data_IF_286526125883
#
_entry.id   IF_286526125883
#
_cell.length_a   1.000
_cell.length_b   1.000
_cell.length_c   1.000
_cell.angle_alpha   90.00
_cell.angle_beta   90.00
_cell.angle_gamma   90.00
#
_symmetry.space_group_name_H-M   'P 1'
#
loop_
_entity.id
_entity.type
_entity.pdbx_description
1 polymer ?
#
# COMPACT_ATOMS: atom_id res chain seq x y z
N UNK A 1 -13.85 -8.77 -3.03
CA UNK A 1 -13.17 -7.64 -3.87
C UNK A 1 -13.40 -6.48 -3.70
N UNK A 2 -12.33 -6.01 -3.02
CA UNK A 2 -12.26 -4.20 -2.47
C UNK A 2 -11.56 -3.28 -3.33
N UNK A 3 -11.64 -2.03 -3.40
CA UNK A 3 -10.66 -0.86 -3.94
C UNK A 3 -10.42 -0.16 -3.58
N UNK A 4 -9.21 0.96 -3.72
CA UNK A 4 -9.00 1.66 -3.24
C UNK A 4 -9.82 3.08 -3.64
N UNK A 5 -9.76 3.75 -2.29
CA UNK A 5 -10.87 4.96 -2.38
C UNK A 5 -10.56 5.89 -1.48
N UNK A 6 -10.06 7.14 -1.45
CA UNK A 6 -9.52 8.10 -1.30
C UNK A 6 -10.51 9.79 -0.64
N UNK A 7 -11.77 9.13 -0.56
CA UNK A 7 -12.35 9.94 0.19
C UNK A 7 -13.61 10.92 -1.01
N UNK A 8 -14.87 11.65 -0.52
CA UNK A 8 -15.69 12.43 -1.06
C UNK A 8 -14.62 13.74 -1.21
N UNK A 9 -14.58 14.34 -2.85
CA UNK A 9 -14.22 15.27 -2.81
C UNK A 9 -12.74 15.17 -2.95
N UNK A 10 -11.83 14.04 -2.95
CA UNK A 10 -10.46 14.28 -2.77
C UNK A 10 -9.98 12.46 -3.90
N UNK A 11 -10.81 12.21 -4.27
CA UNK A 11 -11.05 10.98 -5.33
C UNK A 11 -11.34 11.67 -6.76
N UNK A 12 -11.46 11.52 -7.91
CA UNK A 12 -11.93 11.42 -9.29
C UNK A 12 -13.03 10.53 -8.96
N UNK A 13 -12.98 9.45 -8.08
CA UNK A 13 -13.64 8.76 -9.06
C UNK A 13 -14.97 8.10 -7.89
N UNK A 14 -15.98 8.19 -7.94
CA UNK A 14 -17.25 8.41 -7.15
C UNK A 14 -17.59 6.77 -6.32
N UNK A 15 -18.02 6.60 -5.35
CA UNK A 15 -18.27 4.83 -5.12
C UNK A 15 -19.39 4.47 -6.05
N UNK A 16 -20.55 5.52 -6.85
CA UNK A 16 -21.16 5.04 -7.58
C UNK A 16 -20.42 4.27 -8.53
N UNK A 17 -19.45 4.50 -9.08
CA UNK A 17 -18.34 4.34 -10.42
C UNK A 17 -18.03 2.96 -10.40
N UNK A 18 -17.36 2.98 -8.22
CA UNK A 18 -17.05 1.83 -8.14
C UNK A 18 -17.73 0.55 -7.72
N UNK A 19 -18.76 0.56 -7.30
CA UNK A 19 -20.00 -0.31 -7.30
C UNK A 19 -20.53 -0.99 -8.25
N UNK A 20 -20.29 0.16 -9.64
CA UNK A 20 -20.70 -0.80 -11.05
C UNK A 20 -19.51 -1.40 -11.18
N UNK A 21 -18.24 -1.62 -10.95
CA UNK A 21 -17.35 -2.68 -11.50
C UNK A 21 -17.62 -4.03 -10.96
N UNK A 22 -17.97 -4.97 -11.63
CA UNK A 22 -18.48 -6.30 -11.56
C UNK A 22 -17.49 -7.06 -10.66
N UNK A 23 -17.91 -7.58 -9.65
CA UNK A 23 -17.72 -8.19 -8.50
C UNK A 23 -16.73 -7.73 -7.34
N UNK A 24 -17.14 -6.24 -7.34
CA UNK A 24 -16.96 -5.29 -6.45
C UNK A 24 -17.81 -5.08 -5.51
N UNK A 25 -17.22 -5.65 -4.15
CA UNK A 25 -18.20 -5.61 -2.98
C UNK A 25 -17.44 -4.48 -1.76
N UNK A 26 -16.22 -4.12 -1.60
CA UNK A 26 -16.16 -3.34 -0.65
C UNK A 26 -14.75 -2.31 -1.16
N UNK A 27 -14.50 -1.33 -0.04
CA UNK A 27 -13.24 -0.35 0.39
C UNK A 27 -12.18 -0.52 1.01
N UNK A 28 -10.86 -0.39 0.32
CA UNK A 28 -9.95 0.11 1.50
C UNK A 28 -9.92 1.22 1.08
N UNK A 29 -10.07 1.71 2.61
CA UNK A 29 -10.84 3.24 2.74
C UNK A 29 -9.82 4.18 3.38
N UNK A 30 -9.64 5.30 3.56
CA UNK A 30 -8.86 6.11 4.34
C UNK A 30 -9.25 7.53 4.67
N UNK A 31 -9.22 7.89 5.85
CA UNK A 31 -9.36 9.55 5.92
C UNK A 31 -8.37 10.72 5.93
N UNK A 32 -8.50 10.84 4.27
CA UNK A 32 -7.06 11.38 3.84
C UNK A 32 -6.92 12.86 4.58
N UNK A 33 -7.65 13.17 5.11
CA UNK A 33 -7.08 14.87 5.59
C UNK A 33 -6.15 14.61 6.85
N UNK A 34 -6.41 13.45 7.80
CA UNK A 34 -5.92 13.13 8.79
C UNK A 34 -4.06 13.10 8.90
N UNK A 35 -3.59 13.45 9.51
CA UNK A 35 -2.14 13.69 9.76
C UNK A 35 -1.26 12.79 10.33
N UNK A 36 0.12 12.03 9.87
CA UNK A 36 0.60 10.73 10.52
C UNK A 36 0.09 11.29 11.67
N UNK A 37 -0.06 10.20 12.59
CA UNK A 37 -0.07 10.28 14.86
C UNK A 37 -1.37 11.10 15.32
N UNK A 38 -2.34 12.02 14.18
CA UNK A 38 -3.44 12.09 14.76
C UNK A 38 -4.44 11.02 15.04
N UNK A 39 -5.17 11.41 15.97
CA UNK A 39 -6.55 10.19 16.60
C UNK A 39 -7.24 10.57 15.42
N UNK A 40 -7.98 9.63 14.56
CA UNK A 40 -8.97 9.21 14.10
C UNK A 40 -10.22 8.97 15.21
N UNK A 41 -11.36 10.25 15.13
CA UNK A 41 -12.40 10.22 15.95
C UNK A 41 -13.34 9.07 15.86
N UNK A 42 -13.99 8.48 16.67
CA UNK A 42 -15.46 7.73 16.29
C UNK A 42 -16.37 8.67 15.41
N UNK A 43 -16.74 9.77 15.67
CA UNK A 43 -17.91 10.55 14.80
C UNK A 43 -17.60 10.70 13.32
N UNK A 44 -16.33 10.83 13.16
CA UNK A 44 -15.19 10.79 11.51
C UNK A 44 -15.39 9.77 10.88
N UNK A 45 -14.81 8.44 11.62
CA UNK A 45 -14.70 7.09 11.52
C UNK A 45 -16.57 6.56 11.00
N UNK A 46 -17.52 6.63 11.94
CA UNK A 46 -18.80 6.73 12.20
C UNK A 46 -19.58 7.68 10.34
N UNK A 47 -18.79 8.86 10.77
CA UNK A 47 -19.84 9.35 9.13
C UNK A 47 -19.10 9.18 8.14
N UNK A 48 -17.79 8.52 7.77
CA UNK A 48 -17.39 8.06 6.59
C UNK A 48 -17.69 6.67 6.32
N UNK A 49 -18.06 5.19 7.40
CA UNK A 49 -18.32 4.10 7.21
C UNK A 49 -19.71 4.38 6.56
N UNK A 50 -20.91 5.18 7.37
CA UNK A 50 -21.85 5.11 7.12
C UNK A 50 -21.96 5.47 5.17
N UNK A 51 -21.65 6.56 5.11
CA UNK A 51 -21.25 7.13 3.52
C UNK A 51 -20.78 6.30 2.74
N UNK A 52 -20.19 4.93 2.94
CA UNK A 52 -20.03 4.12 1.83
C UNK A 52 -20.74 2.84 2.06
N UNK A 53 -21.13 2.68 3.55
CA UNK A 53 -22.62 1.77 3.38
C UNK A 53 -23.94 1.90 2.45
N UNK A 54 -23.74 3.49 2.87
CA UNK A 54 -25.06 3.83 2.18
C UNK A 54 -24.88 3.82 0.42
N UNK A 55 -24.06 3.62 0.09
CA UNK A 55 -23.52 3.54 -1.69
C UNK A 55 -23.91 1.79 -2.05
N UNK A 56 -23.69 1.04 -0.78
CA UNK A 56 -23.99 -0.41 -0.58
C UNK A 56 -22.66 -0.97 -1.17
N UNK A 57 -21.36 -0.82 -0.72
CA UNK A 57 -19.84 -1.24 -0.45
C UNK A 57 -20.13 -1.19 1.04
N UNK A 58 -19.08 -2.03 1.18
CA UNK A 58 -18.20 -2.54 2.46
C UNK A 58 -17.16 -1.65 2.84
N UNK A 59 -17.18 -1.37 4.19
CA UNK A 59 -15.99 -0.90 4.47
C UNK A 59 -14.95 -1.59 5.58
N UNK A 60 -14.67 -3.12 5.39
CA UNK A 60 -13.57 -3.63 6.59
C UNK A 60 -12.03 -3.16 6.65
N UNK A 61 -11.80 -2.82 5.76
CA UNK A 61 -10.44 -2.19 5.52
C UNK A 61 -10.09 -0.96 5.26
N UNK A 62 -9.06 -0.20 6.24
CA UNK A 62 -8.86 0.72 6.28
C UNK A 62 -7.42 0.56 5.55
N UNK A 63 -7.09 1.70 4.69
CA UNK A 63 -5.69 1.91 3.88
C UNK A 63 -4.98 3.46 3.64
N UNK A 64 -4.06 3.91 4.61
CA UNK A 64 -3.38 3.42 5.43
C UNK A 64 -4.05 4.45 7.25
N UNK A 65 -3.41 3.68 8.06
CA UNK A 65 -3.04 4.63 9.15
C UNK A 65 -1.97 5.05 9.25
N UNK A 66 -1.27 6.15 9.07
CA UNK A 66 0.09 5.95 8.83
C UNK A 66 0.99 6.48 10.19
N UNK A 67 1.94 5.68 10.04
CA UNK A 67 2.84 5.38 11.06
C UNK A 67 4.15 6.80 11.43
N UNK A 68 3.67 7.88 12.39
CA UNK A 68 4.54 8.94 12.24
C UNK A 68 6.05 8.97 12.32
N UNK A 69 6.93 9.52 11.71
CA UNK A 69 8.19 9.52 11.69
C UNK A 69 8.93 9.35 13.17
N UNK A 70 8.49 10.38 14.17
CA UNK A 70 9.32 9.89 15.38
C UNK A 70 8.75 8.38 15.97
N UNK A 71 8.05 7.67 15.20
CA UNK A 71 8.11 6.58 16.11
C UNK A 71 9.37 5.35 15.39
N UNK A 72 9.14 5.66 13.87
CA UNK A 72 10.31 5.09 12.97
C UNK A 72 11.35 5.68 13.41
N UNK A 73 11.78 6.20 13.80
CA UNK A 73 13.06 7.53 14.16
C UNK A 73 13.65 6.58 16.18
N UNK A 74 12.36 6.27 16.71
CA UNK A 74 12.58 5.97 18.11
C UNK A 74 12.47 7.43 18.92
N UNK A 75 12.07 8.60 18.51
CA UNK A 75 12.36 9.58 19.31
C UNK A 75 11.60 9.78 20.66
N UNK A 76 12.21 10.19 21.58
CA UNK A 76 11.49 10.46 22.70
C UNK A 76 9.79 10.98 22.77
N UNK A 77 9.23 11.19 21.73
CA UNK A 77 7.74 11.72 21.31
C UNK A 77 6.93 10.45 20.99
N UNK A 78 7.74 9.56 20.72
CA UNK A 78 7.01 8.14 20.03
C UNK A 78 5.71 7.53 20.77
N UNK A 79 6.27 7.41 22.03
CA UNK A 79 5.25 7.03 22.81
C UNK A 79 3.47 7.61 23.00
N UNK A 80 3.48 8.98 22.62
CA UNK A 80 2.37 9.68 22.25
C UNK A 80 1.45 9.43 21.16
N UNK A 81 2.73 9.55 19.94
CA UNK A 81 1.56 9.00 18.94
C UNK A 81 1.52 7.64 18.77
N UNK A 82 2.25 6.22 19.51
CA UNK A 82 1.67 5.16 19.72
C UNK A 82 0.10 4.87 20.56
N UNK A 83 0.28 6.01 21.57
CA UNK A 83 -1.21 6.13 22.13
C UNK A 83 -2.07 6.51 21.64
N UNK A 84 -2.16 7.47 20.42
CA UNK A 84 -2.54 7.68 19.78
C UNK A 84 -3.36 6.59 18.45
N UNK A 85 -1.99 5.81 18.16
CA UNK A 85 -2.42 4.93 17.06
C UNK A 85 -3.23 4.21 17.78
N UNK A 86 -3.38 3.55 19.17
CA UNK A 86 -3.86 2.68 19.80
C UNK A 86 -5.32 3.33 19.80
N UNK A 87 -5.47 4.29 20.09
CA UNK A 87 -6.99 5.19 20.36
C UNK A 87 -7.59 4.79 18.85
N UNK A 88 -6.56 5.20 17.82
CA UNK A 88 -7.53 4.74 16.34
C UNK A 88 -7.71 3.19 16.21
N UNK A 89 -6.61 2.03 16.71
CA UNK A 89 -7.35 0.71 16.51
C UNK A 89 -8.92 0.99 17.03
N UNK A 90 -8.87 1.31 18.57
CA UNK A 90 -9.98 0.95 19.16
C UNK A 90 -11.04 1.76 18.56
N UNK A 91 -11.22 2.71 17.91
CA UNK A 91 -11.92 3.48 17.31
C UNK A 91 -12.69 2.81 15.72
N UNK A 92 -11.67 2.15 14.96
CA UNK A 92 -11.92 2.07 14.02
C UNK A 92 -12.61 0.33 14.24
N UNK A 93 -12.30 -0.59 15.37
CA UNK A 93 -12.80 -1.66 15.36
C UNK A 93 -14.21 -1.56 15.98
N UNK A 94 -15.07 -0.20 16.41
CA UNK A 94 -15.94 0.35 16.87
C UNK A 94 -17.19 -0.11 15.63
N UNK A 95 -16.57 0.33 14.30
CA UNK A 95 -17.27 0.22 13.10
C UNK A 95 -16.97 -0.54 12.13
N UNK A 96 -16.57 -1.83 12.64
CA UNK A 96 -16.63 -2.87 11.73
C UNK A 96 -15.14 -3.11 10.86
N UNK A 97 -13.94 -2.42 11.50
CA UNK A 97 -12.76 -2.61 10.31
C UNK A 97 -12.26 -3.74 11.05
N UNK A 98 -11.76 -4.09 10.15
CA UNK A 98 -10.96 -5.56 10.67
C UNK A 98 -10.08 -5.74 10.02
N UNK A 99 -8.99 -5.08 8.70
CA UNK A 99 -7.83 -4.58 8.75
C UNK A 99 -7.29 -3.33 8.61
N UNK A 100 -6.17 -3.21 8.73
CA UNK A 100 -5.34 -1.98 8.75
C UNK A 100 -4.56 -1.95 8.02
N UNK A 101 -4.08 -1.48 7.00
CA UNK A 101 -2.53 -1.70 6.21
C UNK A 101 -1.88 -0.43 6.66
N UNK A 102 -1.30 -0.31 7.11
CA UNK A 102 0.29 0.60 7.41
C UNK A 102 1.70 0.48 6.54
N UNK A 103 2.65 0.95 6.93
CA UNK A 103 4.23 0.83 6.50
C UNK A 103 4.55 1.44 7.71
N UNK A 104 6.19 0.97 7.26
CA UNK A 104 7.07 1.35 8.30
C UNK A 104 8.17 2.59 7.50
N UNK A 105 7.99 2.68 6.33
CA UNK A 105 9.17 2.96 5.42
C UNK A 105 9.66 4.67 5.61
N UNK A 106 10.47 4.93 6.30
CA UNK A 106 11.15 6.32 6.39
C UNK A 106 10.60 7.06 5.27
N UNK A 107 10.02 8.30 5.40
CA UNK A 107 10.12 8.93 4.49
C UNK A 107 8.76 9.76 3.76
N UNK A 108 9.10 8.37 2.51
CA UNK A 108 8.69 8.43 0.87
C UNK A 108 8.00 6.89 1.48
N UNK A 109 6.88 6.99 0.91
CA UNK A 109 5.70 5.11 1.31
C UNK A 109 6.26 4.69 0.21
N UNK A 110 5.99 5.42 -1.12
CA UNK A 110 6.32 4.46 -2.71
C UNK A 110 6.94 6.19 -3.16
N UNK A 111 7.87 5.59 -4.44
CA UNK A 111 8.31 6.59 -5.10
C UNK A 111 8.39 5.61 -6.41
N UNK A 112 8.58 6.94 -7.55
CA UNK A 112 8.47 6.57 -8.96
C UNK A 112 9.15 7.86 -8.97
N UNK A 113 9.70 7.69 -10.56
CA UNK A 113 11.05 8.93 -11.38
C UNK A 113 10.14 10.03 -11.84
N UNK A 114 8.99 8.61 -12.45
CA UNK A 114 7.96 9.82 -13.36
C UNK A 114 6.90 9.19 -12.81
N UNK A 115 5.50 9.86 -12.62
CA UNK A 115 4.31 9.32 -12.50
C UNK A 115 3.66 9.44 -13.78
N UNK A 116 4.00 10.01 -15.42
CA UNK A 116 3.04 9.94 -16.23
C UNK A 116 3.90 9.41 -17.98
N UNK A 117 4.94 8.71 -17.42
CA UNK A 117 6.10 8.13 -18.24
C UNK A 117 4.96 7.74 -19.11
N UNK A 118 5.21 7.86 -20.67
CA UNK A 118 4.73 7.30 -22.02
C UNK A 118 4.85 5.96 -22.18
N UNK A 119 3.67 5.43 -22.88
CA UNK A 119 4.10 3.95 -23.01
C UNK A 119 3.73 4.08 -24.78
N UNK A 120 5.01 3.26 -25.25
CA UNK A 120 5.55 3.99 -27.03
C UNK A 120 4.20 2.97 -27.38
N UNK A 121 4.08 1.77 -27.11
CA UNK A 121 3.34 0.57 -27.47
C UNK A 121 1.83 0.96 -27.85
N UNK A 122 1.09 2.14 -26.78
CA UNK A 122 -0.19 2.57 -27.16
C UNK A 122 -0.30 3.63 -26.36
N UNK A 123 0.57 4.76 -26.30
CA UNK A 123 0.38 5.88 -26.20
C UNK A 123 -0.38 5.91 -24.60
N UNK A 124 -0.66 4.93 -23.68
CA UNK A 124 -1.20 5.40 -22.29
C UNK A 124 0.10 5.70 -21.19
N UNK A 125 -0.12 6.00 -20.20
CA UNK A 125 1.10 6.87 -19.34
C UNK A 125 0.76 5.80 -18.25
N UNK A 126 1.87 5.43 -17.40
CA UNK A 126 2.57 4.74 -16.34
C UNK A 126 3.49 5.23 -15.29
N UNK A 127 3.00 4.54 -13.95
CA UNK A 127 4.28 5.31 -12.97
C UNK A 127 5.51 4.21 -13.63
N UNK A 128 6.38 5.20 -13.04
CA UNK A 128 7.95 5.01 -13.61
C UNK A 128 9.00 4.97 -12.83
N UNK A 129 10.06 4.03 -12.89
CA UNK A 129 11.08 3.69 -11.91
C UNK A 129 12.30 3.49 -12.52
N UNK A 130 12.98 4.26 -12.36
CA UNK A 130 14.27 3.99 -12.87
C UNK A 130 15.84 5.07 -12.14
N UNK A 131 16.32 3.73 -11.34
CA UNK A 131 17.38 4.24 -10.27
C UNK A 131 18.62 5.20 -10.74
N UNK A 132 18.86 4.99 -12.15
CA UNK A 132 19.92 6.01 -12.74
C UNK A 132 19.40 7.37 -12.52
N UNK A 133 18.36 7.99 -12.86
CA UNK A 133 17.29 8.77 -13.39
C UNK A 133 17.10 9.49 -11.83
N UNK A 134 16.54 8.61 -10.82
CA UNK A 134 16.85 9.00 -9.40
C UNK A 134 18.57 9.78 -8.85
N UNK A 135 19.41 8.84 -9.46
CA UNK A 135 20.47 9.19 -8.98
C UNK A 135 20.91 10.72 -9.43
N UNK A 136 20.36 11.10 -10.11
CA UNK A 136 20.78 12.29 -11.21
C UNK A 136 19.88 13.16 -10.23
N UNK A 137 19.11 13.11 -9.53
CA UNK A 137 17.72 13.73 -8.09
C UNK A 137 18.59 14.32 -6.91
N UNK A 138 18.29 15.00 -6.31
CA UNK A 138 18.24 15.46 -4.81
C UNK A 138 16.74 14.94 -4.59
N UNK A 139 16.35 14.25 -2.79
CA UNK A 139 14.77 14.33 -2.20
C UNK A 139 14.27 14.98 -2.72
N UNK A 140 14.05 16.28 -2.98
CA UNK A 140 13.76 17.98 -3.43
C UNK A 140 13.16 17.70 -4.46
N UNK A 141 14.20 17.16 -5.58
CA UNK A 141 14.00 17.37 -6.89
C UNK A 141 12.91 16.58 -7.18
N UNK A 142 12.67 15.21 -6.30
CA UNK A 142 11.98 14.29 -6.85
C UNK A 142 10.34 14.61 -6.22
N UNK A 143 10.29 15.52 -5.22
CA UNK A 143 9.23 15.99 -4.87
C UNK A 143 8.79 17.03 -5.87
N UNK A 144 9.31 18.10 -6.14
CA UNK A 144 9.15 18.39 -7.38
C UNK A 144 8.66 18.50 -8.55
N UNK A 145 9.38 17.16 -9.07
CA UNK A 145 8.88 16.22 -10.45
C UNK A 145 7.76 15.70 -10.33
N UNK A 146 7.59 15.02 -8.93
CA UNK A 146 5.91 14.17 -9.18
C UNK A 146 5.34 15.14 -8.88
N UNK A 147 5.46 16.54 -8.66
CA UNK A 147 4.13 17.56 -8.22
C UNK A 147 3.89 17.67 -9.66
N UNK A 148 4.50 18.07 -10.76
CA UNK A 148 3.96 18.47 -11.77
C UNK A 148 3.64 17.76 -12.68
N UNK A 149 3.36 16.13 -11.91
CA UNK A 149 2.73 15.31 -12.81
C UNK A 149 1.67 14.34 -11.57
N UNK A 150 1.24 15.12 -10.81
CA UNK A 150 0.15 14.61 -9.51
C UNK A 150 -1.61 14.98 -10.02
N UNK A 151 -1.53 15.92 -11.32
CA UNK A 151 -2.92 16.20 -11.68
C UNK A 151 -3.44 16.89 -10.57
N UNK A 152 -2.88 17.27 -9.56
CA UNK A 152 -3.15 17.78 -8.46
C UNK A 152 -3.20 17.50 -7.01
N UNK A 153 -3.65 15.94 -7.42
CA UNK A 153 -3.66 15.14 -6.42
C UNK A 153 -2.11 14.93 -5.42
N UNK A 154 -2.69 15.12 -3.86
CA UNK A 154 -2.04 14.85 -3.05
C UNK A 154 -1.52 13.45 -3.62
N UNK A 155 -0.29 12.73 -2.85
CA UNK A 155 0.07 11.64 -2.97
C UNK A 155 0.31 10.90 -2.06
N UNK A 156 -0.21 9.25 -1.87
CA UNK A 156 0.43 9.08 -0.15
C UNK A 156 1.44 8.71 0.12
N UNK A 157 1.50 9.39 1.23
CA UNK A 157 2.87 9.55 1.86
C UNK A 157 3.84 10.87 1.39
N UNK A 158 3.03 11.67 0.78
CA UNK A 158 3.63 12.45 -0.15
C UNK A 158 2.93 14.35 0.35
N UNK A 159 2.01 14.07 1.87
CA UNK A 159 1.32 15.18 2.15
C UNK A 159 2.25 16.09 2.46
N UNK A 160 1.86 17.49 2.57
CA UNK A 160 2.52 18.64 2.89
C UNK A 160 2.83 19.19 3.59
N UNK A 161 2.00 18.57 4.87
CA UNK A 161 2.62 18.19 6.48
C UNK A 161 4.24 17.89 6.72
N UNK A 162 3.85 16.52 5.57
CA UNK A 162 4.89 15.32 5.91
C UNK A 162 6.16 15.95 5.41
N UNK A 163 6.51 16.47 4.20
CA UNK A 163 7.57 17.16 3.25
C UNK A 163 8.03 18.38 3.93
N UNK A 164 6.85 19.28 4.82
CA UNK A 164 7.84 20.51 5.13
C UNK A 164 8.69 20.71 5.73
N UNK A 165 9.32 19.27 6.56
CA UNK A 165 10.67 19.39 7.13
C UNK A 165 11.29 18.46 6.47
N UNK A 166 10.91 18.02 5.47
CA UNK A 166 11.89 17.34 4.63
C UNK A 166 13.54 16.76 4.79
N UNK A 167 13.97 18.08 4.66
CA UNK A 167 15.54 18.31 4.94
C UNK A 167 15.91 17.64 6.03
N UNK A 168 14.97 18.26 7.11
CA UNK A 168 15.90 17.84 8.40
C UNK A 168 15.46 16.93 8.80
N UNK A 169 14.10 16.26 8.34
CA UNK A 169 13.76 14.50 8.71
C UNK A 169 14.70 13.83 8.29
N UNK A 170 15.19 13.88 6.85
CA UNK A 170 16.65 13.33 5.64
C UNK A 170 17.76 13.41 6.65
N UNK A 171 18.42 14.16 7.49
CA UNK A 171 19.11 14.58 8.09
C UNK A 171 19.35 13.49 9.17
N UNK A 172 17.97 14.04 9.86
CA UNK A 172 18.00 12.93 11.07
C UNK A 172 18.02 11.18 10.50
N UNK A 173 17.38 10.95 10.16
CA UNK A 173 17.70 9.27 9.29
C UNK A 173 19.07 9.13 8.71
N UNK A 174 20.00 9.93 8.66
CA UNK A 174 21.87 9.53 8.61
C UNK A 174 21.94 8.94 9.59
N UNK A 175 21.83 8.91 10.84
CA UNK A 175 22.58 7.94 12.20
C UNK A 175 21.08 6.95 12.39
N UNK A 176 20.32 6.37 11.54
CA UNK A 176 19.66 4.78 11.35
C UNK A 176 19.93 4.27 10.43
N UNK A 177 20.37 3.19 10.91
CA UNK A 177 20.61 1.81 10.62
C UNK A 177 19.09 1.33 10.38
N UNK A 178 19.18 -0.07 9.71
CA UNK A 178 17.92 -0.66 9.37
C UNK A 178 17.84 -1.42 11.01
N UNK A 179 18.67 -1.70 11.22
CA UNK A 179 19.18 -2.61 12.58
C UNK A 179 17.95 -1.57 13.80
N UNK A 180 18.24 -0.15 13.65
CA UNK A 180 17.76 0.91 14.61
C UNK A 180 16.68 0.98 14.13
N UNK A 181 15.98 0.81 12.56
CA UNK A 181 14.78 0.93 12.02
C UNK A 181 13.72 -0.51 12.74
N UNK A 182 14.57 -1.53 12.59
CA UNK A 182 14.18 -2.88 12.70
C UNK A 182 13.86 -2.89 14.43
N UNK A 183 14.74 -2.10 15.64
CA UNK A 183 14.33 -2.10 16.85
C UNK A 183 12.91 -1.37 17.28
N UNK A 184 12.87 -0.48 16.21
CA UNK A 184 11.84 0.71 16.71
C UNK A 184 10.79 0.48 15.95
N UNK A 185 10.83 -0.67 14.77
CA UNK A 185 9.55 -1.52 14.96
C UNK A 185 8.96 -2.44 15.77
N UNK A 186 10.38 -3.23 16.30
CA UNK A 186 9.54 -4.02 16.99
C UNK A 186 9.04 -3.59 18.37
N UNK A 187 9.45 -2.34 19.02
CA UNK A 187 8.98 -1.59 19.87
C UNK A 187 7.70 -0.97 19.48
N UNK A 188 6.92 -0.51 18.39
CA UNK A 188 5.67 -0.28 17.72
C UNK A 188 4.76 -1.43 17.86
N UNK A 189 5.00 -2.62 17.54
CA UNK A 189 4.34 -4.04 17.43
C UNK A 189 4.11 -4.39 18.69
N UNK A 190 5.35 -4.29 19.81
CA UNK A 190 4.90 -4.50 20.98
C UNK A 190 3.75 -3.50 21.51
N UNK A 191 3.78 -2.68 21.44
CA UNK A 191 2.99 -1.93 22.00
C UNK A 191 1.19 -1.83 21.31
N UNK A 192 1.13 -2.13 19.75
CA UNK A 192 -0.48 -1.85 19.23
C UNK A 192 -0.86 -3.08 18.71
N UNK A 193 0.00 -4.62 18.82
CA UNK A 193 -0.55 -5.95 19.05
C UNK A 193 -1.53 -6.19 19.69
N UNK A 194 -1.04 -5.70 21.09
CA UNK A 194 -1.77 -6.59 22.19
C UNK A 194 -3.45 -5.47 22.08
N UNK A 195 -3.36 -4.50 21.28
CA UNK A 195 -4.71 -4.07 21.01
C UNK A 195 -5.50 -4.18 19.77
N UNK A 196 -4.57 -4.49 19.03
CA UNK A 196 -4.98 -5.71 17.72
C UNK A 196 -5.70 -6.54 18.08
N UNK A 197 -4.74 -7.47 18.98
CA UNK A 197 -5.51 -8.87 19.63
C UNK A 197 -7.14 -8.33 20.47
N UNK A 198 -6.99 -7.34 21.00
CA UNK A 198 -8.51 -7.05 21.67
C UNK A 198 -9.64 -6.71 21.02
N UNK A 199 -9.16 -6.40 19.99
CA UNK A 199 -10.08 -5.45 19.13
C UNK A 199 -10.70 -6.10 18.13
N UNK A 200 -9.74 -7.57 17.40
CA UNK A 200 -10.18 -8.52 16.77
C UNK A 200 -9.80 -8.09 15.19
N UNK A 201 -8.88 -7.16 14.97
CA UNK A 201 -8.12 -6.39 13.95
C UNK A 201 -6.62 -7.29 13.37
N UNK A 202 -6.65 -7.09 12.74
CA UNK A 202 -5.06 -7.44 11.62
C UNK A 202 -4.30 -5.96 11.44
N UNK A 203 -2.96 -6.13 11.89
CA UNK A 203 -2.25 -4.69 11.28
C UNK A 203 -1.96 -5.53 9.98
N UNK A 204 -1.89 -5.20 8.70
CA UNK A 204 -1.30 -5.55 7.58
C UNK A 204 0.33 -4.49 7.05
N UNK A 205 0.72 -5.34 7.27
CA UNK A 205 2.45 -4.14 6.52
C UNK A 205 2.81 -4.21 5.18
N UNK A 206 2.52 -3.02 4.58
CA UNK A 206 3.05 -3.17 3.23
C UNK A 206 4.61 -2.76 3.49
N UNK A 207 5.00 -3.79 1.57
CA UNK A 207 6.18 -3.79 1.39
C UNK A 207 6.42 -2.33 1.28
N UNK A 208 8.05 -2.33 1.08
CA UNK A 208 8.87 -1.32 1.22
C UNK A 208 8.27 -1.09 -0.94
N UNK A 209 8.40 0.18 -1.23
CA UNK A 209 7.92 0.03 -2.96
C UNK A 209 8.84 1.92 -3.10
N UNK A 210 10.26 1.64 -4.42
CA UNK A 210 10.52 -0.18 -4.71
C UNK A 210 11.27 -0.72 -3.79
N UNK A 211 11.42 -1.95 -3.73
CA UNK A 211 12.24 -3.17 -3.15
C UNK A 211 13.43 -3.14 -2.53
N UNK A 212 14.35 -1.98 -2.69
CA UNK A 212 15.45 -1.65 -2.08
C UNK A 212 15.84 0.20 -1.51
N UNK A 213 16.86 0.27 -1.11
CA UNK A 213 17.09 1.65 -0.58
C UNK A 213 16.84 2.40 -1.68
N UNK A 214 16.04 4.04 -0.86
CA UNK A 214 16.76 4.87 -1.54
C UNK A 214 16.87 6.14 -1.25
N UNK A 215 17.90 7.00 -1.25
CA UNK A 215 18.41 8.18 -0.87
C UNK A 215 19.36 7.68 0.31
N UNK A 216 19.73 6.42 0.21
CA UNK A 216 20.25 6.25 1.61
C UNK A 216 19.51 6.06 2.87
N UNK A 217 17.51 6.19 2.56
CA UNK A 217 16.93 5.68 3.54
C UNK A 217 17.12 3.95 4.06
N UNK A 218 16.51 3.81 4.85
CA UNK A 218 17.20 2.57 5.47
C UNK A 218 15.79 1.88 5.14
N UNK A 219 15.70 0.52 4.34
CA UNK A 219 14.18 -0.38 3.75
C UNK A 219 14.18 -1.90 4.71
N UNK A 220 13.05 -2.22 5.11
CA UNK A 220 13.55 -3.62 6.23
C UNK A 220 12.05 -4.58 5.26
N UNK A 221 11.04 -4.30 4.56
CA UNK A 221 10.14 -4.80 4.29
C UNK A 221 10.18 -5.47 2.70
N UNK A 222 11.40 -5.73 2.08
CA UNK A 222 11.25 -5.82 0.56
C UNK A 222 11.53 -7.30 0.27
N UNK A 223 11.95 -8.52 1.12
CA UNK A 223 11.96 -9.93 0.61
C UNK A 223 11.14 -10.71 1.77
N UNK A 224 10.73 -11.92 1.30
CA UNK A 224 10.38 -13.17 2.68
C UNK A 224 11.09 -12.82 3.51
N UNK A 225 12.26 -13.37 3.39
CA UNK A 225 13.19 -13.11 4.89
C UNK A 225 12.83 -11.86 5.71
N UNK A 226 12.84 -10.79 5.17
CA UNK A 226 12.56 -9.44 6.05
C UNK A 226 11.14 -10.01 6.57
N UNK A 227 10.49 -10.13 5.96
CA UNK A 227 8.43 -10.19 6.14
C UNK A 227 8.51 -11.65 7.46
N UNK A 228 9.66 -12.37 7.35
CA UNK A 228 9.61 -13.78 8.44
C UNK A 228 10.08 -13.03 9.77
N UNK A 229 11.09 -11.82 9.52
CA UNK A 229 11.33 -11.36 10.93
C UNK A 229 10.74 -10.21 10.91
N UNK A 230 9.51 -9.33 10.55
CA UNK A 230 8.64 -8.84 10.74
C UNK A 230 7.76 -9.11 11.85
N UNK A 231 7.26 -10.78 10.98
CA UNK A 231 5.71 -11.30 11.69
C UNK A 231 6.60 -12.32 13.05
N UNK A 232 8.01 -12.09 12.98
CA UNK A 232 8.76 -12.81 14.58
C UNK A 232 8.78 -11.88 14.93
N UNK A 233 8.41 -10.53 15.09
CA UNK A 233 9.04 -9.32 16.09
C UNK A 233 7.90 -9.49 16.90
N UNK A 234 6.88 -10.00 16.91
CA UNK A 234 5.52 -10.17 17.42
C UNK A 234 4.65 -11.30 17.12
N UNK A 235 4.70 -12.65 17.36
CA UNK A 235 4.20 -13.90 17.03
C UNK A 235 2.83 -13.98 17.45
N UNK A 236 1.85 -13.19 16.63
CA UNK A 236 0.43 -13.11 16.09
C UNK A 236 -0.60 -12.64 15.21
N UNK A 237 -1.43 -13.86 14.69
CA UNK A 237 -1.93 -13.40 13.86
C UNK A 237 -2.33 -12.19 13.36
N UNK A 238 -2.48 -11.01 14.36
CA UNK A 238 -3.10 -9.69 14.36
C UNK A 238 -1.57 -8.89 13.92
N UNK A 239 -0.35 -9.36 13.78
CA UNK A 239 0.77 -9.16 13.25
C UNK A 239 1.34 -9.74 11.51
N UNK A 240 0.59 -9.17 10.45
CA UNK A 240 0.43 -9.39 9.39
C UNK A 240 0.83 -8.74 8.09
N UNK A 241 0.85 -9.08 7.20
CA UNK A 241 1.55 -8.25 5.92
C UNK A 241 0.60 -8.28 5.19
N UNK A 242 0.37 -7.08 4.19
CA UNK A 242 -0.39 -6.54 2.97
C UNK A 242 0.67 -6.94 2.24
N UNK A 243 0.68 -7.94 1.11
CA UNK A 243 1.13 -8.18 0.23
C UNK A 243 0.71 -7.68 -1.19
N UNK A 244 1.73 -6.92 -1.90
CA UNK A 244 1.74 -6.02 -2.87
C UNK A 244 2.27 -6.64 -3.79
N UNK A 245 1.94 -7.49 -4.87
CA UNK A 245 2.57 -7.94 -5.79
C UNK A 245 3.58 -7.69 -6.63
N UNK A 246 3.16 -5.92 -6.99
CA UNK A 246 3.73 -5.34 -7.71
C UNK A 246 5.36 -4.25 -7.16
N UNK A 247 5.38 -4.43 -5.78
CA UNK A 247 6.09 -3.73 -4.98
C UNK A 247 7.30 -5.09 -4.68
N UNK A 248 6.77 -6.02 -3.98
CA UNK A 248 7.69 -7.10 -3.99
C UNK A 248 8.21 -7.76 -5.35
N UNK A 249 7.34 -7.85 -6.21
CA UNK A 249 7.43 -7.91 -8.06
C UNK A 249 8.78 -7.15 -8.39
N UNK A 250 8.75 -5.88 -8.05
CA UNK A 250 10.02 -4.92 -8.23
C UNK A 250 11.16 -5.75 -8.35
N UNK A 251 11.31 -6.29 -7.05
CA UNK A 251 12.68 -7.26 -6.65
C UNK A 251 12.55 -8.59 -7.32
N UNK A 252 13.59 -8.88 -8.63
CA UNK A 252 13.50 -9.67 -9.60
C UNK A 252 14.04 -11.22 -8.63
N UNK A 253 13.97 -11.02 -7.27
CA UNK A 253 14.81 -12.32 -6.54
C UNK A 253 13.25 -13.06 -5.86
N UNK A 254 12.43 -11.91 -5.95
CA UNK A 254 11.41 -12.37 -5.16
C UNK A 254 10.31 -13.79 -5.82
N UNK A 255 10.25 -14.66 -5.39
CA UNK A 255 9.66 -15.75 -5.82
C UNK A 255 8.14 -14.95 -5.67
N UNK A 256 6.94 -14.66 -6.28
CA UNK A 256 5.73 -13.58 -5.42
C UNK A 256 4.52 -15.12 -5.21
N UNK A 257 4.14 -16.43 -5.67
CA UNK A 257 3.69 -17.10 -5.87
C UNK A 257 4.25 -18.24 -4.02
N UNK A 258 5.57 -18.05 -3.98
CA UNK A 258 6.36 -18.67 -3.30
C UNK A 258 5.68 -18.26 -1.59
N UNK A 259 6.17 -16.97 -1.76
CA UNK A 259 5.95 -15.91 -0.70
C UNK A 259 4.39 -15.86 -0.35
N UNK A 260 3.75 -15.86 -1.17
CA UNK A 260 1.74 -15.94 -0.67
C UNK A 260 1.65 -16.93 -0.29
N UNK A 261 2.37 -18.68 -0.54
CA UNK A 261 2.24 -19.80 0.04
C UNK A 261 2.82 -20.06 1.34
N UNK A 262 4.11 -19.42 1.43
CA UNK A 262 4.61 -19.50 2.94
C UNK A 262 3.68 -18.40 4.28
N UNK A 263 3.42 -17.04 3.95
CA UNK A 263 2.72 -16.47 4.53
C UNK A 263 1.28 -17.21 4.83
N UNK A 264 0.43 -16.85 3.48
CA UNK A 264 -0.72 -17.84 3.48
C UNK A 264 -1.09 -18.79 4.27
N UNK A 265 -0.03 -20.41 4.31
CA UNK A 265 -0.30 -20.66 5.35
C UNK A 265 0.12 -20.85 6.61
N UNK A 266 0.48 -19.88 7.13
CA UNK A 266 0.69 -19.19 8.37
C UNK A 266 -0.18 -18.26 8.73
N UNK A 267 -1.48 -18.38 8.39
CA UNK A 267 -2.36 -17.04 8.31
C UNK A 267 -1.54 -15.75 8.49
N UNK A 268 -0.69 -15.18 7.82
CA UNK A 268 -0.23 -14.12 8.29
C UNK A 268 -0.44 -13.46 7.02
N UNK A 269 -1.44 -13.07 5.95
CA UNK A 269 -1.66 -12.03 4.49
C UNK A 269 -3.24 -11.52 5.21
N UNK A 270 -3.07 -10.24 5.80
CA UNK A 270 -4.29 -9.38 6.15
C UNK A 270 -4.66 -8.70 5.24
N UNK A 271 -4.45 -8.51 4.05
CA UNK A 271 -4.79 -8.22 2.09
C UNK A 271 -3.59 -8.57 1.42
N UNK A 272 -4.21 -8.07 0.34
CA UNK A 272 -3.36 -8.11 -1.23
C UNK A 272 -3.77 -6.48 -2.17
N UNK A 273 -2.33 -6.56 -2.87
CA UNK A 273 -2.80 -5.29 -3.48
C UNK A 273 -2.27 -6.08 -4.80
N UNK A 274 -3.12 -6.54 -5.78
CA UNK A 274 -2.44 -7.44 -6.84
C UNK A 274 -2.40 -6.49 -8.27
N UNK A 275 -1.10 -6.38 -8.51
CA UNK A 275 -0.58 -5.38 -9.80
C UNK A 275 0.34 -6.42 -10.77
N UNK A 276 0.32 -5.91 -12.01
CA UNK A 276 1.72 -6.19 -12.58
C UNK A 276 2.73 -5.01 -12.90
N UNK A 277 3.74 -5.35 -13.48
CA UNK A 277 5.05 -4.81 -13.62
C UNK A 277 5.48 -5.09 -14.81
N UNK A 278 6.21 -4.20 -15.28
CA UNK A 278 7.43 -4.64 -16.65
C UNK A 278 8.53 -4.22 -16.57
N UNK A 279 9.35 -4.96 -16.37
CA UNK A 279 10.77 -4.94 -15.90
C UNK A 279 11.17 -3.91 -17.36
N UNK A 280 12.14 -3.44 -17.39
CA UNK A 280 12.78 -2.48 -18.46
C UNK A 280 14.32 -2.48 -17.96
N UNK A 281 15.00 -2.87 -16.94
CA UNK A 281 16.31 -3.35 -16.86
C UNK A 281 16.98 -3.28 -15.25
N UNK A 282 17.81 -3.06 -14.60
CA UNK A 282 18.09 -3.29 -13.61
C UNK A 282 17.74 -2.01 -13.10
N UNK A 283 16.98 -2.25 -11.20
CA UNK A 283 16.13 -1.25 -11.00
C UNK A 283 15.73 -0.30 -11.66
N UNK A 284 14.63 -0.61 -12.84
CA UNK A 284 14.43 -0.23 -13.71
C UNK A 284 13.18 -0.62 -14.18
N UNK A 285 11.68 -0.47 -13.91
CA UNK A 285 10.18 -1.07 -13.95
C UNK A 285 9.37 0.42 -14.26
N UNK A 286 8.61 -0.28 -14.89
CA UNK A 286 7.25 0.39 -15.14
C UNK A 286 5.54 -0.40 -14.65
N UNK A 287 4.87 0.21 -14.42
CA UNK A 287 3.38 -0.41 -13.83
C UNK A 287 2.80 -0.93 -14.98
N UNK A 288 2.24 -2.18 -15.50
CA UNK A 288 1.51 -2.70 -16.84
C UNK A 288 0.17 -2.93 -16.62
N UNK A 289 -0.72 -3.25 -17.22
CA UNK A 289 -1.51 -3.92 -17.21
C UNK A 289 -1.86 -4.87 -16.04
N UNK A 290 -2.81 -5.27 -15.82
CA UNK A 290 -2.73 -6.73 -15.04
C UNK A 290 -2.70 -7.70 -15.59
N UNK A 291 -2.77 -7.81 -17.15
CA UNK A 291 -2.48 -9.04 -17.55
C UNK A 291 -1.30 -9.22 -17.76
N UNK A 292 -1.02 -11.20 -17.03
CA UNK A 292 0.15 -11.47 -17.30
C UNK A 292 0.80 -11.21 -18.25
N UNK A 293 0.69 -11.19 -19.60
CA UNK A 293 1.29 -11.07 -20.68
C UNK A 293 1.57 -9.92 -21.09
N UNK A 294 1.10 -8.88 -20.02
CA UNK A 294 1.82 -7.66 -20.65
C UNK A 294 2.69 -7.12 -19.91
N UNK A 295 2.85 -7.46 -18.40
CA UNK A 295 4.02 -7.32 -17.26
C UNK A 295 5.09 -8.34 -17.36
N UNK A 296 5.44 -8.83 -16.42
CA UNK A 296 6.39 -9.77 -16.17
C UNK A 296 6.16 -10.97 -14.66
N UNK A 297 4.78 -10.30 -13.93
CA UNK A 297 4.39 -11.11 -13.15
C UNK A 297 3.48 -12.00 -13.58
N UNK A 298 3.33 -12.94 -13.16
CA UNK A 298 2.00 -14.52 -13.78
C UNK A 298 0.97 -14.38 -13.15
N UNK A 299 0.17 -13.48 -12.95
CA UNK A 299 -0.82 -12.98 -11.87
C UNK A 299 -1.87 -14.55 -12.22
N UNK A 300 -1.84 -15.32 -12.95
CA UNK A 300 -2.31 -16.90 -12.92
C UNK A 300 -2.14 -17.58 -11.51
N UNK A 301 -0.70 -17.82 -11.78
CA UNK A 301 -0.01 -18.41 -10.14
C UNK A 301 0.00 -17.97 -9.32
N UNK A 302 -0.12 -16.47 -9.25
CA UNK A 302 -0.22 -15.61 -7.94
C UNK A 302 -1.71 -16.25 -7.57
N UNK A 303 -2.61 -15.40 -8.31
CA UNK A 303 -4.00 -16.00 -7.58
C UNK A 303 -4.02 -17.34 -7.35
N UNK A 304 -3.73 -18.21 -8.28
CA UNK A 304 -3.54 -19.79 -7.43
C UNK A 304 -3.06 -19.82 -6.03
N UNK A 305 -2.02 -19.72 -6.06
CA UNK A 305 -1.42 -19.37 -4.36
C UNK A 305 -2.59 -18.64 -3.76
N UNK A 306 -3.03 -17.88 -4.04
CA UNK A 306 -4.16 -17.32 -2.87
C UNK A 306 -5.00 -18.05 -2.67
N UNK A 307 -5.54 -18.36 -3.53
CA UNK A 307 -6.56 -19.51 -3.66
C UNK A 307 -6.29 -21.00 -2.73
N UNK A 308 -4.87 -21.10 -2.41
CA UNK A 308 -4.62 -22.77 -1.89
C UNK A 308 -4.05 -22.49 -0.54
N UNK A 309 -4.18 -20.97 -0.10
CA UNK A 309 -3.66 -20.76 0.89
C UNK A 309 -4.28 -19.75 1.75
N UNK A 310 -5.25 -18.60 1.04
CA UNK A 310 -5.77 -17.61 1.53
C UNK A 310 -6.71 -17.15 1.20
N UNK A 311 -7.48 -18.09 0.56
CA UNK A 311 -8.36 -17.71 -0.36
C UNK A 311 -9.72 -16.25 0.36
N UNK A 312 -10.47 -16.66 1.70
CA UNK A 312 -10.85 -15.27 1.92
C UNK A 312 -9.96 -14.13 2.39
N UNK A 313 -9.27 -13.65 1.99
CA UNK A 313 -8.56 -12.41 2.07
C UNK A 313 -9.19 -10.85 1.33
N UNK A 314 -8.53 -9.87 1.91
CA UNK A 314 -9.19 -9.02 1.15
C UNK A 314 -7.74 -9.07 -0.45
N UNK A 315 -8.46 -9.11 -1.34
CA UNK A 315 -8.08 -8.49 -2.77
C UNK A 315 -8.62 -7.09 -3.02
N UNK A 316 -7.50 -6.02 -3.93
CA UNK A 316 -7.80 -5.03 -4.30
C UNK A 316 -7.00 -4.94 -5.78
N UNK A 317 -7.68 -4.73 -7.20
CA UNK A 317 -6.55 -4.00 -8.19
C UNK A 317 -6.15 -3.31 -7.59
N UNK A 318 -4.59 -3.12 -8.05
CA UNK A 318 -3.48 -1.94 -7.22
C UNK A 318 -3.39 -0.81 -8.32
N UNK A 319 -2.30 -0.31 -8.31
CA UNK A 319 -1.77 0.56 -9.54
C UNK A 319 -2.34 0.04 -10.96
N UNK A 320 -2.62 1.07 -11.65
CA UNK A 320 -2.77 0.42 -13.14
C UNK A 320 -1.96 1.43 -13.77
N UNK A 321 -2.48 1.22 -15.11
CA UNK A 321 -2.27 2.49 -16.22
C UNK A 321 -3.06 3.86 -16.77
N UNK A 322 -3.01 4.76 -16.78
CA UNK A 322 -3.37 6.00 -17.20
C UNK A 322 -4.12 5.88 -18.62
N UNK A 323 -4.82 5.28 -19.17
CA UNK A 323 -5.98 5.04 -20.20
C UNK A 323 -6.37 5.59 -20.81
N UNK A 324 -7.38 5.76 -22.00
CA UNK A 324 -8.33 6.51 -22.33
C UNK A 324 -8.49 8.03 -22.08
N UNK A 325 -7.47 8.63 -22.01
CA UNK A 325 -7.32 10.23 -21.54
C UNK A 325 -8.47 10.51 -20.25
N UNK A 326 -8.03 9.64 -18.74
CA UNK A 326 -8.49 10.01 -17.97
C UNK A 326 -7.83 10.51 -17.26
N UNK A 327 -8.70 11.76 -16.66
CA UNK A 327 -7.72 12.38 -15.60
C UNK A 327 -8.26 11.87 -13.76
N UNK A 328 -6.96 11.55 -13.42
CA UNK A 328 -6.97 10.92 -11.93
C UNK A 328 -5.69 11.17 -11.21
N UNK A 329 -5.42 10.54 -9.80
CA UNK A 329 -4.73 10.42 -9.24
C UNK A 329 -3.80 9.70 -9.90
N UNK A 330 -2.70 9.54 -10.39
CA UNK A 330 -1.66 8.72 -10.97
C UNK A 330 -1.48 7.50 -10.59
N UNK A 331 -1.66 6.60 -11.49
CA UNK A 331 -1.92 5.19 -11.33
C UNK A 331 -2.79 5.12 -10.68
N UNK A 332 -4.34 5.70 -10.12
CA UNK A 332 -5.43 5.29 -9.64
C UNK A 332 -6.23 5.64 -10.54
N UNK A 333 -6.93 5.16 -11.69
CA UNK A 333 -7.83 5.61 -12.62
C UNK A 333 -8.66 5.19 -12.26
N UNK A 334 -9.95 4.79 -12.49
CA UNK A 334 -10.62 4.16 -12.49
C UNK A 334 -10.71 2.83 -13.70
N UNK A 335 -10.60 3.36 -15.35
CA UNK A 335 -10.43 2.44 -16.07
C UNK A 335 -9.40 1.09 -16.00
N UNK A 336 -8.58 1.18 -16.08
CA UNK A 336 -7.36 0.32 -15.97
C UNK A 336 -7.44 -1.04 -14.81
N UNK A 337 -7.65 0.35 -13.48
CA UNK A 337 -8.19 -0.90 -12.24
C UNK A 337 -9.66 -1.66 -12.33
N UNK A 338 -10.45 -1.01 -12.97
CA UNK A 338 -11.30 -1.83 -12.97
C UNK A 338 -11.39 -3.03 -13.94
N UNK A 339 -10.74 -2.88 -15.26
CA UNK A 339 -10.39 -4.09 -16.40
C UNK A 339 -9.50 -4.87 -15.05
N UNK A 340 -8.70 -4.79 -14.36
CA UNK A 340 -7.92 -5.02 -13.60
C UNK A 340 -8.99 -6.04 -12.86
N UNK A 341 -9.52 -5.85 -12.19
CA UNK A 341 -10.59 -6.13 -11.08
C UNK A 341 -11.35 -7.16 -11.93
N UNK A 342 -11.60 -6.86 -13.39
CA UNK A 342 -12.32 -7.62 -13.93
C UNK A 342 -11.62 -9.10 -14.16
N UNK A 343 -10.53 -8.68 -14.61
CA UNK A 343 -8.88 -9.78 -14.99
C UNK A 343 -9.40 -10.71 -13.85
N UNK A 344 -8.58 -10.48 -12.67
CA UNK A 344 -8.56 -11.28 -11.15
C UNK A 344 -9.87 -11.91 -11.00
N UNK A 345 -10.72 -11.63 -11.12
CA UNK A 345 -12.26 -12.13 -10.74
C UNK A 345 -12.06 -13.36 -12.15
N UNK A 346 -11.81 -13.18 -13.46
CA UNK A 346 -12.18 -14.25 -14.18
C UNK A 346 -11.08 -15.00 -13.82
N UNK A 347 -9.91 -14.66 -13.91
CA UNK A 347 -8.72 -15.70 -13.20
C UNK A 347 -9.05 -16.42 -12.15
N UNK A 348 -10.22 -15.93 -10.64
CA UNK A 348 -10.63 -16.45 -10.01
C UNK A 348 -11.54 -17.80 -10.28
N UNK A 349 -12.39 -17.18 -11.12
CA UNK A 349 -13.70 -17.85 -11.78
C UNK A 349 -12.88 -19.58 -12.55
N UNK A 350 -12.06 -19.24 -13.16
CA UNK A 350 -11.00 -20.23 -13.63
C UNK A 350 -10.51 -21.19 -12.80
N UNK A 351 -10.19 -20.88 -11.46
CA UNK A 351 -9.60 -21.64 -10.94
C UNK A 351 -10.11 -21.63 -9.77
N UNK A 352 -11.40 -21.91 -9.60
CA UNK A 352 -12.55 -22.37 -8.96
C UNK A 352 -12.89 -23.64 -9.69
N UNK A 353 -12.50 -24.14 -11.10
CA UNK A 353 -13.14 -24.67 -12.24
C UNK A 353 -12.22 -25.71 -12.31
N UNK A 354 -11.30 -25.53 -11.64
CA UNK A 354 -10.01 -26.79 -12.54
C UNK A 354 -9.72 -27.48 -10.96
#
# INVERSE_FOLDING_TARGET
>A
MTFRWYGEGRDSISLKQIRQIPGMSGLMGVLDEKAAGEVWTEEEIKKYVDHIHAAGLECEVIESVNVHEDIKMGLTSRDNYIKNYCTTIRNLAKYGIKVIVYNFMPVFDWLRTDLARIIPEDGSFSLYFDEKELGEMTPIDIVRETAKNSNGFSLPGWEKERLADLETTLKRYESISEDDLRANYKYFLEAVIPVCEQCGIVMACHPDDPGWSIFGLPRIAHSQSDYDQIVAMYDSPSNAICLCTGSLGSNRDNDIPAIIRHFGEKNRIGCLHVRNIKYLGYHKFRESSHLSSDGDLDLFEIMKAVYDTCPDTYIRPDHGRMIWDEEARPGYGLYDRALGATYINGLWEAICKM
#
